data_IF_127938185134
#
_entry.id   IF_127938185134
#
_cell.length_a   1.000
_cell.length_b   1.000
_cell.length_c   1.000
_cell.angle_alpha   90.00
_cell.angle_beta   90.00
_cell.angle_gamma   90.00
#
_symmetry.space_group_name_H-M   'P 1'
#
loop_
_entity.id
_entity.type
_entity.pdbx_description
1 polymer ?
#
# COMPACT_ATOMS: atom_id res chain seq x y z
N UNK A 1 14.71 -12.49 -5.32
CA UNK A 1 14.70 -10.93 -5.46
C UNK A 1 13.14 -10.47 -6.15
N UNK A 2 12.89 -9.04 -5.45
CA UNK A 2 11.65 -8.66 -5.64
C UNK A 2 11.64 -8.26 -7.16
N UNK A 3 10.15 -8.50 -7.49
CA UNK A 3 10.14 -7.72 -9.29
C UNK A 3 10.05 -6.46 -9.21
N UNK A 4 10.73 -6.07 -9.89
CA UNK A 4 10.79 -4.21 -10.11
C UNK A 4 10.43 -3.74 -11.58
N UNK A 5 8.89 -4.09 -11.68
CA UNK A 5 8.11 -3.19 -13.01
C UNK A 5 8.44 -1.97 -13.24
N UNK A 6 8.46 -1.30 -11.97
CA UNK A 6 8.42 0.46 -12.06
C UNK A 6 9.75 1.18 -12.79
N UNK A 7 10.80 0.29 -12.85
CA UNK A 7 11.84 0.69 -13.82
C UNK A 7 11.57 -0.01 -15.34
N UNK A 8 10.94 -0.80 -15.79
CA UNK A 8 10.70 -0.80 -17.24
C UNK A 8 9.40 0.32 -17.74
N UNK A 9 10.35 1.10 -18.90
CA UNK A 9 9.64 1.96 -19.31
C UNK A 9 7.95 2.12 -19.75
N UNK A 10 7.51 1.44 -20.42
CA UNK A 10 6.17 1.39 -20.50
C UNK A 10 5.22 1.00 -19.40
N UNK A 11 5.70 0.10 -18.47
CA UNK A 11 4.82 0.08 -17.15
C UNK A 11 4.78 1.88 -16.46
N UNK A 12 6.03 1.95 -16.13
CA UNK A 12 6.53 3.51 -15.83
C UNK A 12 5.27 4.68 -16.58
N UNK A 13 5.69 4.75 -17.54
CA UNK A 13 4.79 5.41 -18.05
C UNK A 13 3.22 5.71 -17.81
N UNK A 14 2.73 4.22 -17.89
CA UNK A 14 1.21 3.98 -17.54
C UNK A 14 0.89 4.34 -16.53
N UNK A 15 1.89 3.61 -15.63
CA UNK A 15 1.66 3.93 -14.19
C UNK A 15 1.86 5.60 -13.78
N UNK A 16 2.32 6.81 -14.21
CA UNK A 16 2.66 8.10 -14.19
C UNK A 16 1.03 8.40 -14.68
N UNK A 17 1.01 7.89 -15.90
CA UNK A 17 -0.51 8.67 -16.41
C UNK A 17 -2.08 7.93 -15.06
N UNK A 18 -1.68 6.86 -14.78
CA UNK A 18 -2.80 6.42 -13.92
C UNK A 18 -2.34 7.71 -12.63
N UNK A 19 -1.66 7.90 -12.01
CA UNK A 19 -1.47 8.86 -10.95
C UNK A 19 -2.13 10.00 -11.02
N UNK A 20 -1.92 10.69 -12.40
CA UNK A 20 -1.53 11.89 -12.68
C UNK A 20 -3.47 11.79 -12.98
N UNK A 21 -4.60 10.98 -12.49
CA UNK A 21 -5.77 11.03 -12.46
C UNK A 21 -6.53 11.27 -11.51
N UNK A 22 -6.97 12.66 -11.05
CA UNK A 22 -7.28 13.09 -9.93
C UNK A 22 -8.69 12.35 -8.86
N UNK A 23 -9.54 11.47 -10.31
CA UNK A 23 -10.54 11.12 -9.43
C UNK A 23 -10.32 9.42 -9.89
N UNK A 24 -9.20 8.81 -9.59
CA UNK A 24 -8.46 7.43 -9.30
C UNK A 24 -9.06 6.78 -7.95
N UNK A 25 -9.44 5.22 -7.96
CA UNK A 25 -9.14 4.87 -6.96
C UNK A 25 -8.49 5.01 -5.41
N UNK A 26 -7.13 5.84 -6.00
CA UNK A 26 -6.12 5.53 -5.06
C UNK A 26 -6.35 7.18 -4.53
N UNK A 27 -6.66 7.98 -5.41
CA UNK A 27 -6.92 9.52 -5.00
C UNK A 27 -8.73 10.02 -4.58
N UNK A 28 -9.20 8.94 -4.90
CA UNK A 28 -10.67 9.00 -3.84
C UNK A 28 -11.30 8.02 -3.04
N UNK A 29 -10.34 6.98 -2.84
CA UNK A 29 -10.46 6.29 -1.56
C UNK A 29 -9.57 5.71 -0.53
N UNK A 30 -8.24 5.26 -1.78
CA UNK A 30 -7.06 4.81 -0.59
C UNK A 30 -6.52 5.85 0.62
N UNK A 31 -6.22 6.90 -0.42
CA UNK A 31 -5.74 8.19 0.30
C UNK A 31 -6.14 9.11 1.11
N UNK A 32 -7.35 9.14 1.06
CA UNK A 32 -8.41 9.81 2.04
C UNK A 32 -7.91 8.86 3.36
N UNK A 33 -8.52 7.63 3.18
CA UNK A 33 -8.28 6.46 4.23
C UNK A 33 -7.36 6.05 4.91
N UNK A 34 -6.20 6.29 4.45
CA UNK A 34 -4.96 6.15 4.75
C UNK A 34 -4.76 7.16 5.55
N UNK A 35 -4.58 8.55 5.61
CA UNK A 35 -4.55 9.82 6.01
C UNK A 35 -5.55 9.80 7.02
N UNK A 36 -6.80 9.34 7.07
CA UNK A 36 -7.72 9.77 8.32
C UNK A 36 -7.22 8.29 9.50
N UNK A 37 -6.16 7.48 9.22
CA UNK A 37 -5.36 6.33 9.87
C UNK A 37 -3.98 6.87 10.37
N UNK A 38 -3.54 8.17 9.83
CA UNK A 38 -2.19 8.63 10.51
C UNK A 38 -2.32 8.84 11.87
N UNK A 39 -0.82 8.60 12.74
CA UNK A 39 -1.33 9.09 13.69
C UNK A 39 -0.71 10.93 14.00
N UNK A 40 -0.45 11.44 15.10
CA UNK A 40 -0.08 12.72 14.76
C UNK A 40 1.72 12.52 14.64
N UNK A 41 2.18 13.17 13.22
CA UNK A 41 3.44 13.09 12.97
C UNK A 41 4.32 14.01 13.55
N UNK A 42 4.16 15.10 14.15
CA UNK A 42 4.76 16.36 14.75
C UNK A 42 6.40 15.61 15.91
N UNK A 43 7.08 16.08 15.27
CA UNK A 43 8.25 15.22 15.93
C UNK A 43 8.87 13.81 15.53
N UNK A 44 8.06 13.36 14.65
CA UNK A 44 8.44 11.93 14.73
C UNK A 44 9.35 11.85 13.34
N UNK A 45 9.65 10.29 13.92
CA UNK A 45 10.81 9.54 12.52
C UNK A 45 10.11 8.66 11.64
N UNK A 46 9.60 9.14 10.44
CA UNK A 46 8.62 8.39 10.02
C UNK A 46 9.81 7.42 8.82
N UNK A 47 9.18 6.44 8.47
CA UNK A 47 10.05 5.66 7.16
C UNK A 47 8.29 5.22 6.36
N UNK A 48 8.76 5.08 5.23
CA UNK A 48 7.71 5.13 4.12
C UNK A 48 8.36 3.73 3.23
N UNK A 49 7.91 2.20 2.82
CA UNK A 49 7.91 1.30 2.55
C UNK A 49 7.54 1.15 0.66
N UNK A 50 8.13 1.46 -0.03
CA UNK A 50 8.07 1.42 -1.21
C UNK A 50 7.18 3.25 -1.71
N UNK A 51 7.66 4.06 -1.35
CA UNK A 51 7.51 5.31 -1.48
C UNK A 51 6.87 5.78 -2.97
N UNK A 52 7.59 5.57 -4.08
CA UNK A 52 6.75 6.02 -5.37
C UNK A 52 7.47 7.12 -5.46
N UNK A 53 7.05 7.74 -6.12
CA UNK A 53 7.17 9.19 -6.33
C UNK A 53 7.86 10.37 -5.40
N UNK A 54 7.55 10.03 -4.13
CA UNK A 54 7.01 10.29 -2.38
C UNK A 54 6.54 10.99 -2.05
N UNK A 55 5.19 11.07 -2.73
CA UNK A 55 3.94 11.89 -2.38
C UNK A 55 3.28 11.65 -0.89
N UNK A 56 3.47 10.38 -0.40
CA UNK A 56 3.41 10.16 1.27
C UNK A 56 4.46 10.74 1.84
N UNK A 57 5.54 10.55 1.90
CA UNK A 57 6.98 11.45 2.15
C UNK A 57 7.27 12.84 2.01
N UNK A 58 6.77 13.79 1.52
CA UNK A 58 5.97 14.96 1.36
C UNK A 58 4.84 15.53 2.37
N UNK A 59 4.00 14.56 2.35
CA UNK A 59 3.06 14.80 3.45
C UNK A 59 3.22 14.48 4.61
N UNK A 60 4.00 13.75 4.75
CA UNK A 60 4.96 13.34 6.33
C UNK A 60 5.49 14.44 6.79
N UNK A 61 5.98 15.14 6.02
CA UNK A 61 7.27 16.57 6.13
C UNK A 61 6.35 17.30 6.59
N UNK A 62 5.02 17.85 5.96
CA UNK A 62 4.06 18.65 5.98
C UNK A 62 3.08 18.67 7.26
N UNK A 63 3.32 17.42 7.65
CA UNK A 63 2.56 17.44 9.21
C UNK A 63 3.61 17.60 10.33
N UNK A 64 4.59 17.98 9.92
CA UNK A 64 6.00 18.00 10.95
C UNK A 64 6.71 16.67 11.41
N UNK A 65 6.32 15.91 10.76
CA UNK A 65 7.72 14.33 10.89
C UNK A 65 9.39 15.26 10.93
N UNK A 66 9.82 15.50 12.04
CA UNK A 66 11.22 15.45 12.54
C UNK A 66 12.42 15.26 11.15
N UNK A 67 12.05 13.53 10.89
CA UNK A 67 12.71 13.47 9.22
C UNK A 67 11.88 12.00 8.94
N UNK A 68 11.90 11.75 7.80
CA UNK A 68 11.49 11.56 6.50
C UNK A 68 12.30 10.61 6.12
N UNK A 69 11.83 9.50 5.79
CA UNK A 69 12.61 8.34 4.63
C UNK A 69 11.98 7.75 3.64
N UNK A 70 12.06 8.00 2.64
CA UNK A 70 11.52 6.73 1.68
C UNK A 70 12.46 5.62 1.11
N UNK A 71 11.90 4.36 1.04
CA UNK A 71 12.75 3.37 0.51
C UNK A 71 11.74 3.11 -0.71
N UNK A 72 12.36 2.41 -2.09
CA UNK A 72 11.75 2.22 -3.23
C UNK A 72 12.94 0.93 -3.85
N UNK A 73 12.03 0.28 -4.40
CA UNK A 73 12.94 -0.68 -5.42
C UNK A 73 13.10 -0.27 -6.63
N UNK A 74 12.40 0.67 -6.80
CA UNK A 74 12.74 1.55 -8.19
C UNK A 74 13.44 2.69 -7.70
N UNK A 75 14.64 2.56 -8.70
CA UNK A 75 15.62 3.76 -9.29
C UNK A 75 14.60 5.25 -10.25
N UNK A 76 13.76 4.66 -10.82
CA UNK A 76 13.03 5.69 -11.63
C UNK A 76 12.20 6.34 -10.64
N UNK A 77 11.69 5.79 -9.89
CA UNK A 77 10.59 6.19 -9.04
C UNK A 77 11.14 7.26 -7.80
N UNK A 78 12.63 6.94 -7.55
CA UNK A 78 13.44 7.46 -6.39
C UNK A 78 14.48 9.07 -7.28
N UNK A 79 14.03 9.07 -8.35
CA UNK A 79 14.59 10.04 -9.22
C UNK A 79 13.79 10.97 -9.20
N UNK A 80 12.35 11.22 -9.73
CA UNK A 80 10.86 11.58 -9.00
C UNK A 80 10.95 11.80 -8.12
N UNK A 81 10.81 11.19 -6.84
CA UNK A 81 10.89 11.43 -5.48
C UNK A 81 11.56 12.66 -5.29
N UNK A 82 13.43 12.62 -5.27
CA UNK A 82 14.12 13.74 -5.36
C UNK A 82 14.07 14.96 -5.85
N UNK A 83 13.31 15.10 -7.09
CA UNK A 83 12.86 16.07 -7.74
C UNK A 83 11.68 16.68 -7.07
N UNK A 84 10.85 16.20 -7.03
CA UNK A 84 9.27 16.40 -6.37
C UNK A 84 9.50 17.13 -4.86
N UNK A 85 10.50 16.32 -4.28
CA UNK A 85 10.79 16.49 -2.70
C UNK A 85 11.85 17.71 -2.30
N UNK A 86 12.71 18.46 -2.93
CA UNK A 86 13.81 19.02 -3.08
C UNK A 86 13.74 19.89 -2.39
N UNK A 87 12.80 20.34 -1.90
CA UNK A 87 12.60 21.60 -0.65
C UNK A 87 13.12 21.08 0.53
N UNK A 88 12.76 19.95 0.77
CA UNK A 88 12.58 19.48 2.13
C UNK A 88 13.73 18.46 2.78
N UNK A 89 14.38 19.70 3.65
CA UNK A 89 15.22 19.30 3.95
C UNK A 89 15.68 17.81 4.89
N UNK A 90 14.64 18.05 5.90
CA UNK A 90 14.07 16.23 6.78
C UNK A 90 13.74 15.02 5.77
N UNK A 91 13.85 15.00 4.76
CA UNK A 91 13.12 13.96 3.90
C UNK A 91 14.86 13.22 3.07
N UNK A 92 14.59 11.98 3.33
CA UNK A 92 15.93 10.98 2.73
C UNK A 92 15.26 10.06 2.04
N UNK A 93 15.62 9.43 0.36
CA UNK A 93 15.46 8.64 -0.19
C UNK A 93 16.60 7.59 -0.30
N UNK A 94 16.24 6.23 -0.24
CA UNK A 94 17.03 5.37 -0.71
C UNK A 94 16.47 3.91 -0.78
N UNK A 95 17.47 3.49 -2.44
CA UNK A 95 16.91 2.28 -2.81
C UNK A 95 17.24 1.33 -2.18
N UNK A 96 16.04 0.40 -2.20
CA UNK A 96 16.65 -0.63 -1.18
C UNK A 96 15.06 -1.34 -1.44
N UNK A 97 15.24 -2.43 -1.64
CA UNK A 97 13.99 -3.42 -1.16
C UNK A 97 13.80 -3.76 0.13
N UNK A 98 12.34 -3.53 0.64
CA UNK A 98 11.75 -3.50 2.11
C UNK A 98 11.83 -4.96 2.51
N UNK A 99 12.11 -6.14 1.72
CA UNK A 99 12.46 -7.03 2.13
C UNK A 99 13.83 -7.37 3.03
N UNK A 100 14.35 -6.13 3.03
CA UNK A 100 16.00 -6.41 3.50
C UNK A 100 15.88 -5.16 4.65
N UNK A 101 15.01 -4.85 5.17
CA UNK A 101 14.91 -4.21 6.30
C UNK A 101 15.88 -4.22 7.64
N UNK A 102 16.27 -5.69 7.73
CA UNK A 102 17.72 -6.10 8.70
C UNK A 102 18.96 -5.59 8.01
N UNK A 103 18.99 -4.54 7.26
CA UNK A 103 20.17 -3.80 6.36
C UNK A 103 20.14 -2.27 6.87
N UNK A 104 18.35 -2.14 7.49
CA UNK A 104 18.51 -0.84 8.33
C UNK A 104 18.96 -0.50 9.42
N UNK A 105 19.90 0.01 9.71
CA UNK A 105 20.25 0.85 10.93
C UNK A 105 19.88 2.00 11.24
N UNK A 106 18.59 2.06 11.44
CA UNK A 106 17.93 3.16 11.62
C UNK A 106 16.37 3.08 12.49
N UNK A 107 16.09 3.15 14.00
CA UNK A 107 14.77 3.43 14.27
C UNK A 107 13.91 4.55 14.08
N UNK A 108 12.68 4.11 13.81
CA UNK A 108 11.04 4.70 13.47
C UNK A 108 10.36 5.13 14.48
N UNK A 109 9.33 6.12 14.76
CA UNK A 109 8.38 6.23 15.47
C UNK A 109 6.96 5.48 14.77
N UNK A 110 7.23 5.99 13.30
CA UNK A 110 6.24 5.20 12.46
C UNK A 110 6.63 4.63 11.09
N UNK A 111 6.39 3.49 10.88
CA UNK A 111 6.47 2.97 9.30
C UNK A 111 4.72 2.62 9.08
N UNK A 112 5.01 3.50 7.33
CA UNK A 112 3.80 3.51 6.25
C UNK A 112 4.10 2.64 5.74
N UNK A 113 3.33 2.13 4.64
CA UNK A 113 3.29 1.46 3.60
C UNK A 113 1.96 2.03 2.77
N UNK A 114 1.66 2.61 1.36
CA UNK A 114 0.94 2.66 0.88
C UNK A 114 1.00 1.57 -0.40
N UNK A 115 -0.12 1.28 -0.31
CA UNK A 115 -0.54 0.33 -1.58
C UNK A 115 0.67 -1.20 -2.05
N UNK A 116 1.89 -1.59 -0.93
CA UNK A 116 3.19 -1.94 -1.58
C UNK A 116 3.47 -3.29 -1.09
N UNK A 117 2.71 -3.90 0.47
CA UNK A 117 3.39 -4.67 0.85
C UNK A 117 2.31 -5.93 0.56
N UNK A 118 1.81 -5.93 -0.20
CA UNK A 118 0.84 -7.04 -1.20
C UNK A 118 1.84 -7.61 -2.55
N UNK A 119 3.30 -6.78 -2.76
CA UNK A 119 4.24 -7.40 -3.64
C UNK A 119 5.33 -8.26 -3.08
N UNK A 120 5.06 -8.40 -1.37
CA UNK A 120 6.00 -9.04 -0.48
C UNK A 120 5.63 -10.46 -0.56
N UNK A 121 6.58 -11.44 -0.99
CA UNK A 121 6.68 -12.74 -0.67
C UNK A 121 6.29 -13.14 0.93
N UNK A 122 7.19 -13.13 2.04
CA UNK A 122 7.33 -13.30 3.17
C UNK A 122 7.16 -12.05 3.65
N UNK A 123 5.44 -12.15 3.71
CA UNK A 123 4.65 -11.03 4.81
C UNK A 123 5.07 -11.23 6.22
N UNK A 124 5.39 -12.64 6.98
CA UNK A 124 5.27 -12.64 8.62
C UNK A 124 7.09 -12.12 8.59
N UNK A 125 8.17 -12.53 7.56
CA UNK A 125 9.84 -12.01 7.69
C UNK A 125 8.90 -10.12 8.30
N UNK A 126 8.70 -9.54 7.24
CA UNK A 126 8.33 -8.06 6.97
C UNK A 126 8.11 -7.55 7.97
N UNK A 127 6.97 -8.35 8.67
CA UNK A 127 6.37 -7.59 9.86
C UNK A 127 7.37 -7.78 10.84
N UNK A 128 8.03 -8.86 11.10
CA UNK A 128 9.13 -8.68 12.16
C UNK A 128 9.97 -7.85 11.64
N UNK A 129 10.71 -7.50 10.98
CA UNK A 129 11.45 -6.85 10.46
C UNK A 129 10.80 -5.33 10.75
N UNK A 130 10.27 -5.17 10.59
CA UNK A 130 9.35 -3.62 10.58
C UNK A 130 9.47 -3.45 12.14
N UNK A 131 8.94 -4.81 12.99
CA UNK A 131 8.73 -4.31 14.12
C UNK A 131 9.99 -3.96 15.16
N UNK A 132 11.05 -4.87 14.49
CA UNK A 132 12.88 -4.45 14.68
C UNK A 132 13.26 -3.31 14.57
N UNK A 133 12.73 -2.21 13.77
CA UNK A 133 13.09 -1.03 13.38
C UNK A 133 12.45 -0.04 14.38
N UNK A 134 11.13 -0.68 14.87
CA UNK A 134 10.30 0.73 15.52
C UNK A 134 10.49 0.83 16.41
N UNK A 135 10.41 1.91 17.37
CA UNK A 135 10.60 2.41 18.83
C UNK A 135 9.31 2.28 19.54
N UNK A 136 9.91 1.82 20.56
CA UNK A 136 8.67 1.65 21.73
C UNK A 136 7.48 2.09 21.20
N UNK A 137 6.36 1.79 21.35
CA UNK A 137 5.08 2.11 21.30
C UNK A 137 5.02 2.67 19.78
N UNK A 138 5.59 2.36 18.79
CA UNK A 138 5.69 2.49 17.72
C UNK A 138 4.82 2.22 16.83
N UNK A 139 4.62 2.81 15.71
CA UNK A 139 3.21 2.43 14.08
C UNK A 139 3.47 2.04 13.56
N UNK A 140 2.85 0.66 12.81
CA UNK A 140 3.01 0.02 11.42
C UNK A 140 1.84 0.39 10.90
N UNK A 141 1.21 1.32 9.99
CA UNK A 141 0.16 1.82 9.14
C UNK A 141 0.56 1.27 7.45
N UNK A 142 -0.30 0.25 7.31
CA UNK A 142 -0.46 -0.13 5.94
C UNK A 142 -2.01 -0.23 5.07
N UNK A 143 -1.67 0.52 3.92
CA UNK A 143 -2.91 -0.32 3.17
C UNK A 143 -2.24 -1.27 1.91
N UNK A 144 -3.15 -2.11 1.65
CA UNK A 144 -2.83 -3.26 0.46
C UNK A 144 -4.10 -3.60 -0.53
N UNK A 145 -3.94 -3.96 -1.56
CA UNK A 145 -5.30 -4.81 -1.97
C UNK A 145 -6.05 -5.61 -1.19
N UNK A 146 -7.50 -5.65 -1.40
CA UNK A 146 -8.20 -6.38 -0.47
C UNK A 146 -8.47 -7.79 -0.69
N UNK A 147 -7.79 -9.14 0.62
CA UNK A 147 -7.69 -9.92 0.29
C UNK A 147 -8.56 -10.66 -1.03
N UNK A 148 -10.12 -10.38 -1.20
CA UNK A 148 -10.86 -10.57 -1.95
C UNK A 148 -10.09 -10.55 -3.50
N UNK A 149 -9.44 -9.61 -4.20
CA UNK A 149 -8.98 -9.35 -4.97
C UNK A 149 -7.87 -10.04 -5.53
N UNK A 150 -7.39 -9.95 -4.21
CA UNK A 150 -5.93 -11.24 -4.49
C UNK A 150 -6.00 -12.44 -4.94
N UNK A 151 -6.98 -12.96 -4.01
CA UNK A 151 -7.92 -14.32 -4.52
C UNK A 151 -7.28 -15.29 -5.47
N UNK A 152 -8.62 -14.63 -6.65
CA UNK A 152 -8.26 -15.70 -7.72
C UNK A 152 -7.43 -15.32 -8.30
N UNK A 153 -6.61 -16.35 -9.15
CA UNK A 153 -5.59 -16.48 -10.28
C UNK A 153 -5.83 -16.35 -11.74
N UNK A 154 -7.23 -16.57 -12.17
CA UNK A 154 -7.44 -15.83 -12.91
C UNK A 154 -7.94 -14.37 -13.61
N UNK A 155 -7.88 -13.81 -12.61
CA UNK A 155 -8.52 -12.01 -12.36
C UNK A 155 -9.77 -12.22 -12.15
N UNK A 156 -10.01 -10.98 -12.21
CA UNK A 156 -11.41 -10.62 -11.24
C UNK A 156 -12.56 -10.35 -12.24
N UNK A 157 -13.43 -11.40 -11.80
CA UNK A 157 -14.94 -11.89 -12.13
C UNK A 157 -16.08 -11.02 -11.65
N UNK A 158 -16.66 -10.31 -12.54
CA UNK A 158 -17.93 -9.19 -11.96
C UNK A 158 -19.14 -10.61 -11.74
N UNK A 159 -20.29 -10.12 -10.85
CA UNK A 159 -21.27 -10.73 -10.74
C UNK A 159 -22.17 -9.11 -10.98
N UNK A 160 -23.03 -8.76 -12.68
CA UNK A 160 -23.67 -7.52 -12.42
C UNK A 160 -24.96 -8.12 -12.57
N UNK A 161 -26.01 -7.29 -12.74
CA UNK A 161 -27.22 -7.14 -12.80
C UNK A 161 -28.17 -6.79 -14.45
N UNK A 162 -29.02 -6.68 -14.85
CA UNK A 162 -29.81 -6.81 -15.95
C UNK A 162 -29.53 -5.55 -16.96
N UNK A 163 -28.76 -4.45 -16.02
CA UNK A 163 -28.36 -3.19 -16.60
C UNK A 163 -27.07 -3.04 -16.41
N UNK A 164 -26.23 -3.77 -16.17
CA UNK A 164 -24.75 -4.09 -16.12
C UNK A 164 -24.07 -3.29 -15.05
N UNK A 165 -24.99 -3.49 -13.75
CA UNK A 165 -24.47 -2.75 -12.16
C UNK A 165 -23.82 -3.79 -11.77
N UNK A 166 -22.97 -3.84 -11.07
CA UNK A 166 -21.75 -4.85 -10.50
C UNK A 166 -22.62 -4.82 -9.52
N UNK A 167 -23.00 -5.94 -8.70
CA UNK A 167 -23.78 -6.53 -7.33
C UNK A 167 -22.76 -7.25 -6.64
N UNK A 168 -21.71 -7.77 -7.25
CA UNK A 168 -20.61 -8.92 -6.05
C UNK A 168 -19.90 -9.11 -7.07
N UNK A 169 -18.68 -10.09 -6.92
CA UNK A 169 -17.26 -10.37 -7.54
C UNK A 169 -17.41 -12.00 -7.33
N UNK A 170 -16.65 -12.69 -8.14
CA UNK A 170 -16.67 -14.14 -7.90
C UNK A 170 -15.67 -14.35 -6.99
N UNK A 171 -15.68 -15.02 -6.21
CA UNK A 171 -14.08 -15.12 -5.23
C UNK A 171 -13.86 -16.45 -5.31
N UNK A 172 -12.75 -16.93 -6.07
CA UNK A 172 -12.33 -18.34 -6.19
C UNK A 172 -10.88 -18.30 -5.48
N UNK A 173 -10.37 -19.57 -5.07
CA UNK A 173 -8.93 -19.75 -4.38
C UNK A 173 -8.35 -18.96 -3.17
N UNK A 174 -9.51 -18.09 -3.15
CA UNK A 174 -9.39 -17.51 -1.78
C UNK A 174 -8.15 -18.02 -0.53
N UNK A 175 -8.51 -19.51 -0.19
CA UNK A 175 -7.53 -20.45 0.87
C UNK A 175 -6.61 -20.66 0.40
N UNK A 176 -6.39 -20.31 -0.88
CA UNK A 176 -4.70 -21.06 -1.56
C UNK A 176 -3.90 -19.80 -1.61
N UNK A 177 -3.31 -19.60 -0.02
CA UNK A 177 -1.92 -18.27 0.05
C UNK A 177 -0.69 -18.40 -1.51
N UNK A 178 -0.27 -17.23 -1.71
CA UNK A 178 0.87 -17.51 -2.36
C UNK A 178 0.40 -16.68 -3.58
N UNK A 179 1.62 -16.84 -4.74
CA UNK A 179 1.81 -16.06 -5.84
C UNK A 179 0.56 -16.09 -6.58
N UNK A 180 0.19 -14.96 -7.35
CA UNK A 180 -0.69 -14.69 -8.41
C UNK A 180 0.46 -13.80 -9.39
N UNK A 181 0.31 -14.06 -10.78
CA UNK A 181 0.54 -13.34 -11.87
C UNK A 181 -0.81 -12.64 -12.39
N UNK A 182 -0.63 -11.51 -12.63
CA UNK A 182 -1.88 -10.59 -12.43
C UNK A 182 -1.83 -9.72 -13.72
N UNK A 183 -2.90 -9.49 -14.92
CA UNK A 183 -2.87 -8.23 -15.07
C UNK A 183 -3.42 -6.78 -14.50
N UNK A 184 -2.07 -6.00 -14.72
CA UNK A 184 -2.69 -4.65 -14.21
C UNK A 184 -1.74 -3.60 -14.81
N UNK A 185 -1.63 -2.82 -15.70
CA UNK A 185 -1.20 -2.18 -16.72
C UNK A 185 -0.40 -2.74 -17.84
N UNK A 186 0.46 -3.96 -17.31
CA UNK A 186 1.26 -4.84 -18.14
C UNK A 186 0.99 -5.92 -17.81
N UNK A 187 1.00 -7.40 -18.35
CA UNK A 187 1.34 -8.57 -17.86
C UNK A 187 2.28 -9.40 -16.97
N UNK A 188 2.15 -10.09 -16.54
CA UNK A 188 2.85 -10.77 -15.12
C UNK A 188 2.83 -9.94 -14.44
N UNK A 189 2.70 -9.38 -14.05
CA UNK A 189 1.97 -8.32 -12.37
C UNK A 189 2.47 -9.40 -11.35
N UNK A 190 3.81 -9.56 -11.04
CA UNK A 190 3.52 -10.47 -9.47
C UNK A 190 3.08 -9.80 -8.06
N UNK A 191 2.04 -10.26 -7.97
CA UNK A 191 0.99 -10.25 -6.29
C UNK A 191 1.65 -11.41 -5.29
N UNK A 192 0.91 -11.49 -4.35
CA UNK A 192 1.31 -12.40 -3.10
C UNK A 192 -0.29 -12.63 -2.78
N UNK A 193 -0.72 -12.73 -2.68
CA UNK A 193 -2.33 -13.55 -1.99
C UNK A 193 -2.09 -14.12 -0.41
N UNK A 194 -2.91 -13.26 0.17
CA UNK A 194 -2.73 -13.95 1.66
C UNK A 194 -4.19 -13.92 2.22
N UNK A 195 -5.10 -14.61 2.75
CA UNK A 195 -5.90 -14.84 3.61
C UNK A 195 -6.34 -13.38 4.49
N UNK A 196 -7.41 -12.77 5.11
CA UNK A 196 -7.64 -11.67 5.76
C UNK A 196 -6.72 -12.36 7.00
N UNK A 197 -7.21 -13.42 7.86
CA UNK A 197 -6.31 -14.54 8.74
C UNK A 197 -4.86 -14.80 8.70
N UNK A 198 -4.16 -15.01 7.81
CA UNK A 198 -3.32 -14.74 7.48
C UNK A 198 -2.35 -13.39 7.89
N UNK A 199 -3.17 -12.44 7.18
CA UNK A 199 -2.42 -11.13 7.55
C UNK A 199 -2.15 -10.55 8.67
N UNK A 200 -3.57 -10.75 9.29
CA UNK A 200 -3.49 -10.00 11.06
C UNK A 200 -2.97 -10.90 11.67
N UNK A 201 -2.78 -12.49 12.00
CA UNK A 201 -1.78 -13.40 12.21
C UNK A 201 -0.71 -13.25 12.14
N UNK A 202 -0.14 -12.77 11.29
CA UNK A 202 1.22 -12.56 10.85
C UNK A 202 2.26 -11.13 11.75
N UNK A 203 0.90 -10.30 11.84
CA UNK A 203 1.07 -9.35 12.81
C UNK A 203 1.60 -9.29 13.97
N UNK A 204 0.48 -10.08 14.66
CA UNK A 204 0.36 -10.97 15.96
C UNK A 204 1.30 -11.72 16.49
N UNK A 205 1.91 -12.62 15.54
CA UNK A 205 2.86 -13.59 15.71
C UNK A 205 4.46 -12.98 15.79
N UNK A 206 4.35 -11.29 15.31
CA UNK A 206 5.47 -10.61 15.09
C UNK A 206 5.40 -9.50 16.22
N UNK A 207 4.28 -9.74 16.95
CA UNK A 207 4.53 -9.62 18.54
C UNK A 207 3.44 -7.47 18.16
N UNK A 208 3.04 -7.28 16.94
CA UNK A 208 2.21 -5.92 17.09
C UNK A 208 0.53 -6.53 18.28
N UNK A 209 0.33 -5.52 18.31
CA UNK A 209 -0.98 -4.72 18.64
C UNK A 209 -1.99 -4.18 17.69
N UNK A 210 -3.01 -5.14 17.75
CA UNK A 210 -3.96 -4.57 16.63
C UNK A 210 -4.56 -3.63 16.98
N UNK A 211 -4.36 -1.78 16.37
CA UNK A 211 -5.80 -1.28 16.72
C UNK A 211 -6.63 -0.79 15.90
N UNK A 212 -6.76 -1.20 14.68
CA UNK A 212 -7.81 -0.68 13.82
C UNK A 212 -7.44 -1.52 12.37
N UNK A 213 -8.32 -2.33 12.31
CA UNK A 213 -8.64 -2.94 10.76
C UNK A 213 -9.67 -1.87 10.03
N UNK A 214 -9.74 -1.56 8.81
CA UNK A 214 -10.82 -1.26 8.06
C UNK A 214 -10.69 -1.55 6.44
N UNK A 215 -11.93 -1.81 6.30
CA UNK A 215 -12.53 -1.81 4.76
C UNK A 215 -12.93 -0.94 4.32
N UNK A 216 -12.87 0.10 3.62
CA UNK A 216 -13.19 1.14 3.55
C UNK A 216 -14.76 1.00 2.35
N UNK A 217 -15.73 2.28 2.68
CA UNK A 217 -16.97 2.08 1.67
C UNK A 217 -16.93 3.50 1.02
N UNK A 218 -17.30 3.82 -0.19
CA UNK A 218 -17.16 4.95 -1.07
C UNK A 218 -18.63 5.70 -0.78
N UNK A 219 -18.90 7.19 -0.18
CA UNK A 219 -19.81 7.93 -0.37
C UNK A 219 -20.21 7.78 -1.59
N UNK A 220 -21.84 8.83 -1.71
CA UNK A 220 -22.11 8.56 -2.95
C UNK A 220 -21.85 9.64 -3.96
N UNK A 221 -20.91 10.64 -3.10
CA UNK A 221 -20.81 11.69 -3.74
C UNK A 221 -19.37 11.29 -4.33
N UNK A 222 -18.38 10.60 -3.83
CA UNK A 222 -17.35 10.04 -4.31
C UNK A 222 -17.83 9.18 -5.62
N UNK A 223 -18.89 8.32 -5.30
CA UNK A 223 -19.52 8.07 -6.62
C UNK A 223 -19.97 8.77 -8.03
N UNK A 224 -20.47 9.74 -7.83
CA UNK A 224 -20.20 10.84 -8.52
C UNK A 224 -19.22 11.11 -9.43
N UNK A 225 -17.94 11.43 -8.34
CA UNK A 225 -16.92 11.71 -9.69
C UNK A 225 -16.55 10.94 -9.74
N UNK A 226 -16.32 9.11 -9.61
CA UNK A 226 -15.81 7.96 -10.63
C UNK A 226 -17.43 6.72 -10.61
N UNK A 227 -17.86 6.58 -11.51
CA UNK A 227 -19.06 5.61 -10.89
C UNK A 227 -18.38 4.49 -11.03
N UNK A 228 -17.14 4.19 -11.46
CA UNK A 228 -16.55 3.21 -11.44
C UNK A 228 -16.77 2.53 -10.07
N UNK A 229 -16.86 3.48 -8.65
CA UNK A 229 -16.56 2.80 -7.67
C UNK A 229 -17.38 2.69 -7.22
N UNK A 230 -19.02 2.79 -7.66
CA UNK A 230 -20.05 1.97 -7.14
C UNK A 230 -20.03 0.39 -6.58
N UNK A 231 -19.40 0.06 -7.30
CA UNK A 231 -18.83 -1.66 -6.97
C UNK A 231 -17.96 -1.48 -5.68
N UNK A 232 -18.30 -0.60 -4.65
CA UNK A 232 -17.09 -0.02 -3.33
C UNK A 232 -17.98 -0.32 -2.43
N UNK A 233 -19.02 0.02 -2.71
CA UNK A 233 -20.49 -0.59 -1.83
C UNK A 233 -20.64 -2.16 -1.66
N UNK A 234 -20.62 -3.21 -2.90
CA UNK A 234 -20.50 -4.72 -2.55
C UNK A 234 -19.60 -5.52 -2.24
N UNK A 235 -18.35 -4.63 -2.58
CA UNK A 235 -16.83 -5.30 -2.47
C UNK A 235 -15.69 -4.17 -2.69
N UNK A 236 -14.99 -4.43 -1.38
CA UNK A 236 -13.93 -3.26 -0.65
C UNK A 236 -12.60 -3.34 -1.80
N UNK A 237 -12.38 -2.46 -2.46
CA UNK A 237 -10.96 -2.47 -2.94
C UNK A 237 -10.17 -2.85 -2.16
N UNK A 238 -9.81 -2.68 -0.88
CA UNK A 238 -8.43 -2.13 -0.04
C UNK A 238 -8.72 -2.44 1.72
N UNK A 239 -7.73 -2.87 1.77
CA UNK A 239 -7.87 -3.43 3.40
C UNK A 239 -6.31 -2.41 3.80
N UNK A 240 -7.24 -1.72 4.81
CA UNK A 240 -6.28 -1.08 5.97
C UNK A 240 -6.00 -1.46 7.26
N UNK A 241 -4.55 -1.39 7.87
CA UNK A 241 -4.59 -1.94 9.18
C UNK A 241 -3.19 -1.12 10.12
N UNK A 242 -4.04 -1.05 11.23
CA UNK A 242 -3.02 0.17 11.91
C UNK A 242 -2.36 -0.82 13.02
N UNK A 243 -0.95 -1.05 13.61
CA UNK A 243 -0.59 -1.78 14.47
C UNK A 243 0.13 -1.19 15.14
N UNK A 244 0.16 -1.31 16.80
CA UNK A 244 1.20 -0.97 17.60
C UNK A 244 2.56 -1.71 17.96
N UNK A 245 3.73 -1.35 17.62
CA UNK A 245 4.52 -2.22 18.19
C UNK A 245 4.78 -2.14 19.92
#
# INVERSE_FOLDING_TARGET
MSQNLYDNEKFFNLYKELRCKSNSANNLEEKPELFSLLPNLKGKRVLDLGCGYGEWCKIYSEMGASYVKGIDISSKMLEVAKSECSQFSNIKFSLMDMTKLDELNETFDVVVSSLAVHYVEDFEKLCKDVKKILNKDGIFLFSQEHPIFTATKKGVTWQTDIDNVVKGMVVEDYSESGKRNVYWLVENVVKYHRTFSNIINALVKAGFHIVKVKEPTVSDEVIELNKSLARCKHVPDYLFVLSQA
#
